data_IF_685625335088
#
_entry.id   IF_685625335088
#
_cell.length_a   1.000
_cell.length_b   1.000
_cell.length_c   1.000
_cell.angle_alpha   90.00
_cell.angle_beta   90.00
_cell.angle_gamma   90.00
#
_symmetry.space_group_name_H-M   'P 1'
#
loop_
_entity.id
_entity.type
_entity.pdbx_description
1 polymer ?
#
# COMPACT_ATOMS: atom_id res chain seq x y z
N UNK A 1 21.34 4.71 12.79
CA UNK A 1 20.98 5.17 11.48
C UNK A 1 19.42 4.06 11.28
N UNK A 2 18.45 4.85 10.58
CA UNK A 2 17.11 3.82 10.33
C UNK A 2 16.87 3.39 8.96
N UNK A 3 16.96 2.31 9.09
CA UNK A 3 16.84 1.51 7.56
C UNK A 3 15.76 0.81 7.22
N UNK A 4 14.93 1.62 6.44
CA UNK A 4 13.54 1.94 5.16
C UNK A 4 13.41 0.96 4.13
N UNK A 5 12.65 0.32 3.75
CA UNK A 5 12.25 0.22 2.56
C UNK A 5 10.97 1.22 1.63
N UNK A 6 10.51 2.12 0.82
CA UNK A 6 9.85 2.87 0.37
C UNK A 6 8.92 2.88 -0.61
N UNK A 7 9.28 1.87 -0.86
CA UNK A 7 8.65 1.34 -1.83
C UNK A 7 7.66 -0.72 -1.93
N UNK A 8 6.85 -0.64 -1.34
CA UNK A 8 6.65 -2.14 -1.34
C UNK A 8 5.12 -2.38 -1.44
N UNK A 9 5.18 -3.87 -2.48
CA UNK A 9 3.83 -3.61 -3.07
C UNK A 9 3.30 -5.43 -2.04
N UNK A 10 2.11 -5.21 -2.01
CA UNK A 10 1.71 -6.55 -1.62
C UNK A 10 0.33 -7.24 -2.44
N UNK A 11 0.27 -8.56 -2.54
CA UNK A 11 -0.02 -9.17 -3.35
C UNK A 11 -1.68 -9.14 -2.58
N UNK A 12 -2.12 -8.67 -2.37
CA UNK A 12 -3.39 -8.34 -1.43
C UNK A 12 -4.04 -7.33 -2.61
N UNK A 13 -3.34 -6.09 -3.43
CA UNK A 13 -3.83 -5.21 -3.64
C UNK A 13 -3.08 -5.11 -5.42
N UNK A 14 -1.71 -5.05 -5.15
CA UNK A 14 -0.99 -5.33 -6.88
C UNK A 14 -0.91 -6.55 -7.26
N UNK A 15 -1.45 -6.30 -8.34
CA UNK A 15 -1.34 -7.44 -9.23
C UNK A 15 0.13 -8.06 -9.54
N UNK A 16 1.35 -6.90 -9.56
CA UNK A 16 3.41 -7.37 -9.30
C UNK A 16 3.39 -7.83 -8.19
N UNK A 17 2.57 -7.92 -6.95
CA UNK A 17 2.80 -7.88 -5.52
C UNK A 17 2.67 -9.84 -5.40
N UNK A 18 3.85 -10.10 -5.14
CA UNK A 18 3.85 -11.82 -5.36
C UNK A 18 3.91 -12.09 -4.23
N UNK A 19 4.27 -11.46 -2.78
CA UNK A 19 4.13 -11.74 -1.29
C UNK A 19 3.12 -11.04 -0.34
N UNK A 20 2.31 -11.53 0.22
CA UNK A 20 1.17 -11.38 0.80
C UNK A 20 1.83 -10.10 2.30
N UNK A 21 1.23 -9.31 2.53
CA UNK A 21 1.30 -8.41 3.50
C UNK A 21 2.21 -8.99 4.77
N UNK A 22 1.42 -9.86 5.38
CA UNK A 22 1.74 -10.17 6.41
C UNK A 22 3.56 -11.20 6.39
N UNK A 23 3.85 -11.36 5.12
CA UNK A 23 4.66 -12.35 4.72
C UNK A 23 6.15 -10.97 5.03
N UNK A 24 5.19 -10.52 3.95
CA UNK A 24 6.59 -9.24 3.45
C UNK A 24 6.92 -8.42 5.13
N UNK A 25 6.18 -7.97 5.97
CA UNK A 25 6.63 -7.23 7.24
C UNK A 25 7.44 -8.35 7.80
N UNK A 26 7.31 -9.57 8.16
CA UNK A 26 8.17 -10.59 8.94
C UNK A 26 9.49 -10.78 8.09
N UNK A 27 9.59 -10.81 6.43
CA UNK A 27 10.81 -10.83 6.14
C UNK A 27 11.70 -9.67 5.98
N UNK A 28 10.92 -8.10 6.35
CA UNK A 28 11.41 -6.76 6.71
C UNK A 28 12.06 -6.54 7.77
N UNK A 29 11.33 -7.61 9.48
CA UNK A 29 11.79 -7.73 10.28
C UNK A 29 12.74 -8.44 10.23
N UNK A 30 12.99 -9.62 9.65
CA UNK A 30 14.25 -10.74 10.14
C UNK A 30 15.39 -10.26 9.34
N UNK A 31 15.08 -9.18 8.44
CA UNK A 31 16.75 -8.61 7.73
C UNK A 31 16.80 -7.22 8.53
N UNK A 32 16.40 -7.20 9.51
CA UNK A 32 16.78 -6.11 10.78
C UNK A 32 16.01 -4.79 9.80
N UNK A 33 15.34 -4.65 9.00
CA UNK A 33 14.39 -3.26 8.86
C UNK A 33 13.55 -2.46 10.01
N UNK A 34 13.97 -1.22 10.06
CA UNK A 34 12.71 -0.60 11.10
C UNK A 34 11.43 -0.16 10.48
N UNK A 35 10.89 0.32 9.51
CA UNK A 35 10.08 -0.44 8.85
C UNK A 35 10.32 0.01 7.05
N UNK A 36 8.88 0.11 6.59
CA UNK A 36 8.79 -0.03 5.28
C UNK A 36 7.32 0.77 5.25
N UNK A 37 6.99 1.12 3.62
CA UNK A 37 6.14 1.86 3.11
C UNK A 37 5.95 0.72 2.49
N UNK A 38 4.17 0.84 2.48
CA UNK A 38 3.26 0.03 1.48
C UNK A 38 3.00 0.73 0.65
N UNK A 39 3.15 0.62 -0.75
CA UNK A 39 2.87 1.89 -1.66
C UNK A 39 2.19 1.09 -2.94
N UNK A 40 0.77 0.16 -2.77
CA UNK A 40 0.70 -0.52 -3.58
C UNK A 40 0.06 0.48 -4.91
N UNK A 41 -0.08 -0.30 -5.73
CA UNK A 41 -0.94 0.67 -7.28
C UNK A 41 -2.28 1.64 -7.23
N UNK A 42 -2.44 2.63 -7.23
CA UNK A 42 -3.29 3.54 -6.85
C UNK A 42 -3.50 4.15 -8.61
N UNK A 43 -4.31 3.63 -9.27
CA UNK A 43 -5.03 3.85 -10.57
C UNK A 43 -6.15 3.62 -11.14
N UNK A 44 -7.06 4.30 -12.13
CA UNK A 44 -8.09 3.37 -12.91
C UNK A 44 -7.87 2.20 -13.13
N UNK A 45 -6.96 1.29 -13.46
CA UNK A 45 -6.97 0.16 -14.37
C UNK A 45 -7.56 -0.99 -12.97
N UNK A 46 -7.04 -0.62 -11.41
CA UNK A 46 -7.18 -1.51 -10.65
C UNK A 46 -8.32 -1.51 -10.15
N UNK A 47 -8.69 0.23 -9.42
CA UNK A 47 -10.32 0.28 -9.57
C UNK A 47 -11.25 -0.17 -9.93
N UNK A 48 -11.07 -0.29 -11.59
CA UNK A 48 -11.62 -0.77 -12.34
C UNK A 48 -12.02 -2.00 -12.47
N UNK A 49 -11.49 -2.76 -11.65
CA UNK A 49 -11.36 -3.69 -11.79
C UNK A 49 -12.19 -4.69 -10.12
N UNK A 50 -12.88 -3.35 -9.42
CA UNK A 50 -13.77 -3.48 -8.27
C UNK A 50 -14.95 -3.18 -8.29
N UNK A 51 -15.65 -3.67 -7.78
CA UNK A 51 -17.16 -3.55 -7.63
C UNK A 51 -17.59 -3.11 -6.25
N UNK A 52 -18.54 -1.86 -6.45
CA UNK A 52 -19.28 -1.34 -5.24
C UNK A 52 -18.67 0.11 -5.45
N UNK A 53 -19.18 0.79 -3.90
CA UNK A 53 -18.90 2.31 -4.14
C UNK A 53 -17.20 3.04 -4.11
N UNK A 54 -17.04 3.96 -4.13
CA UNK A 54 -15.63 4.31 -3.78
C UNK A 54 -15.13 3.78 -2.40
N UNK A 55 -15.81 4.03 -1.53
CA UNK A 55 -15.63 3.35 -0.13
C UNK A 55 -15.08 2.38 -0.18
N UNK A 56 -15.93 1.31 -1.11
CA UNK A 56 -15.78 -0.04 -0.71
C UNK A 56 -14.72 -0.47 -1.39
N UNK A 57 -14.10 0.35 -2.89
CA UNK A 57 -13.22 0.00 -3.34
C UNK A 57 -12.04 0.26 -2.82
N UNK A 58 -12.20 1.59 -1.94
CA UNK A 58 -10.94 1.80 -1.34
C UNK A 58 -10.63 1.21 -0.29
N UNK A 59 -11.19 0.55 0.32
CA UNK A 59 -11.36 -0.66 1.39
C UNK A 59 -10.95 -2.00 0.65
N UNK A 60 -11.00 -2.37 -0.01
CA UNK A 60 -10.35 -3.14 -0.97
C UNK A 60 -9.05 -3.28 -1.28
N UNK A 61 -8.48 -1.88 -1.59
CA UNK A 61 -7.31 -1.20 -1.69
C UNK A 61 -6.22 -1.13 -0.70
N UNK A 62 -6.77 -0.87 0.53
CA UNK A 62 -6.23 -0.71 1.84
C UNK A 62 -5.80 -2.21 2.34
N UNK A 63 -6.65 -3.55 2.26
CA UNK A 63 -6.24 -4.75 2.50
C UNK A 63 -5.28 -5.14 2.85
N UNK A 64 -4.14 -4.44 1.86
CA UNK A 64 -2.70 -5.29 2.25
C UNK A 64 -1.85 -4.30 3.06
N UNK A 65 -1.84 -2.99 3.42
CA UNK A 65 -2.05 -1.92 4.26
C UNK A 65 -2.19 -2.17 5.50
N UNK A 66 -3.39 -2.27 6.03
CA UNK A 66 -4.05 -2.83 7.17
C UNK A 66 -3.50 -4.20 7.40
N UNK A 67 -3.48 -4.66 7.15
CA UNK A 67 -3.04 -6.53 7.23
C UNK A 67 -1.30 -6.16 7.57
N UNK A 68 -0.64 -5.56 6.79
CA UNK A 68 0.95 -4.84 6.88
C UNK A 68 0.85 -4.52 8.58
N UNK A 69 0.31 -3.44 8.65
CA UNK A 69 -0.14 -1.90 9.91
C UNK A 69 0.14 -3.59 11.39
N UNK A 70 -1.35 -3.76 11.22
CA UNK A 70 -1.76 -4.73 12.14
C UNK A 70 -0.51 -5.86 12.84
N UNK A 71 0.13 -6.53 11.68
CA UNK A 71 1.51 -7.37 11.98
C UNK A 71 2.16 -6.54 12.51
N UNK A 72 2.44 -5.48 11.72
CA UNK A 72 3.50 -4.98 12.27
C UNK A 72 3.94 -4.19 13.58
N UNK A 73 2.71 -3.84 14.18
CA UNK A 73 2.54 -3.39 15.41
C UNK A 73 3.17 -4.25 16.34
N UNK A 74 2.28 -5.62 15.99
CA UNK A 74 2.71 -7.10 17.06
C UNK A 74 4.49 -7.24 17.04
N UNK A 75 4.96 -7.33 15.63
CA UNK A 75 6.57 -7.79 15.95
C UNK A 75 7.18 -6.25 15.93
N UNK A 76 6.66 -4.99 16.02
CA UNK A 76 7.94 -4.02 16.18
C UNK A 76 8.39 -3.59 14.98
N UNK A 77 7.95 -3.37 13.97
CA UNK A 77 8.06 -2.93 12.50
C UNK A 77 7.28 -1.76 12.37
N UNK A 78 7.58 -0.56 11.94
CA UNK A 78 7.02 0.66 11.24
C UNK A 78 6.30 0.46 10.27
N UNK A 79 5.03 0.58 10.04
CA UNK A 79 4.10 0.39 8.38
C UNK A 79 3.85 1.59 8.29
N UNK A 80 4.03 2.28 7.15
CA UNK A 80 3.25 3.10 6.87
C UNK A 80 2.56 3.23 5.53
N UNK A 81 1.53 4.12 5.53
CA UNK A 81 0.75 4.26 4.05
C UNK A 81 1.57 5.32 3.07
N UNK A 82 1.13 4.79 2.23
CA UNK A 82 1.74 5.59 0.90
C UNK A 82 1.19 5.28 -0.24
N UNK A 83 1.44 5.73 -1.60
CA UNK A 83 0.72 5.38 -2.47
C UNK A 83 1.61 5.22 -3.82
N UNK A 84 1.21 4.31 -5.19
CA UNK A 84 1.87 4.78 -5.68
C UNK A 84 1.06 5.29 -7.46
N UNK A 85 0.40 5.88 -7.66
CA UNK A 85 -0.08 6.97 -8.13
C UNK A 85 0.43 6.80 -9.68
N UNK A 86 -0.54 5.99 -10.59
CA UNK A 86 -0.22 6.37 -12.00
C UNK A 86 -1.64 7.48 -12.23
N UNK A 87 -1.83 8.49 -13.24
CA UNK A 87 -2.85 8.94 -13.93
C UNK A 87 -3.16 8.44 -15.28
N UNK A 88 -4.36 8.56 -15.87
CA UNK A 88 -5.01 7.73 -17.47
C UNK A 88 -4.07 8.83 -18.25
N UNK A 89 -3.62 9.89 -18.25
CA UNK A 89 -2.76 10.44 -19.19
C UNK A 89 -1.42 10.27 -19.79
N UNK A 90 -1.17 9.28 -18.90
CA UNK A 90 0.32 8.39 -18.94
C UNK A 90 0.76 7.68 -18.10
N UNK A 91 2.04 7.10 -18.16
CA UNK A 91 2.51 5.52 -18.09
C UNK A 91 3.45 5.82 -16.69
N UNK A 92 3.71 7.40 -16.36
CA UNK A 92 4.48 7.73 -15.26
C UNK A 92 3.86 7.12 -14.12
N UNK A 93 4.45 6.81 -12.82
CA UNK A 93 4.41 6.07 -11.39
C UNK A 93 4.55 7.38 -10.35
N UNK A 94 3.95 7.51 -9.24
CA UNK A 94 4.62 8.39 -8.51
C UNK A 94 4.08 8.48 -7.30
N UNK A 95 5.52 8.12 -6.66
CA UNK A 95 5.06 7.84 -5.24
C UNK A 95 4.85 8.90 -4.22
N UNK A 96 3.76 8.53 -3.37
CA UNK A 96 2.82 9.44 -2.56
C UNK A 96 3.27 9.26 -0.85
N UNK A 97 3.33 10.32 -0.04
CA UNK A 97 3.72 9.76 0.48
C UNK A 97 3.17 10.63 2.32
N UNK A 98 2.90 10.55 3.44
CA UNK A 98 2.47 11.31 4.35
C UNK A 98 0.75 12.09 4.00
N UNK A 99 -0.12 10.89 4.08
CA UNK A 99 -1.18 11.08 3.06
C UNK A 99 -1.79 9.95 4.93
N UNK A 100 -2.88 9.88 5.38
CA UNK A 100 -3.84 8.61 5.52
C UNK A 100 -4.88 8.42 4.93
N UNK A 101 -5.65 7.35 5.32
CA UNK A 101 -7.46 6.77 4.77
C UNK A 101 -8.21 7.66 4.29
N UNK A 102 -8.07 8.55 5.27
CA UNK A 102 -8.81 9.59 4.97
C UNK A 102 -8.97 10.60 3.78
N UNK A 103 -7.56 10.56 3.03
CA UNK A 103 -7.28 11.23 2.02
C UNK A 103 -7.73 10.46 0.40
N UNK A 104 -7.76 8.69 1.10
CA UNK A 104 -7.78 7.81 0.19
C UNK A 104 -9.42 7.90 -0.46
N UNK A 105 -10.18 7.98 1.04
CA UNK A 105 -11.71 8.17 0.82
C UNK A 105 -12.32 9.50 0.32
N UNK A 106 -11.71 10.78 0.12
CA UNK A 106 -12.18 11.93 0.05
C UNK A 106 -11.77 12.23 -1.72
N UNK A 107 -10.82 11.43 -2.14
CA UNK A 107 -10.00 11.93 -3.90
C UNK A 107 -10.08 10.32 -4.52
N UNK A 108 -11.35 10.52 -5.07
CA UNK A 108 -11.88 9.60 -6.16
C UNK A 108 -11.27 10.31 -7.82
N UNK A 109 -10.70 9.72 -8.38
CA UNK A 109 -9.94 9.58 -9.46
C UNK A 109 -9.07 10.61 -9.34
N UNK A 110 -8.01 10.68 -8.56
CA UNK A 110 -6.66 11.44 -8.52
C UNK A 110 -6.19 11.08 -10.24
#
# INVERSE_FOLDING_TARGET
MYLYDVHVHTSETSQCGKVDAKTAVHMYKNAGYHGLVITDHFHGDYFNTLAGSWKDRVNEYLRGYRIALQEGEKIGINVILGIELRFEENYNDYLIYGIDEDFLYENEYL
#
